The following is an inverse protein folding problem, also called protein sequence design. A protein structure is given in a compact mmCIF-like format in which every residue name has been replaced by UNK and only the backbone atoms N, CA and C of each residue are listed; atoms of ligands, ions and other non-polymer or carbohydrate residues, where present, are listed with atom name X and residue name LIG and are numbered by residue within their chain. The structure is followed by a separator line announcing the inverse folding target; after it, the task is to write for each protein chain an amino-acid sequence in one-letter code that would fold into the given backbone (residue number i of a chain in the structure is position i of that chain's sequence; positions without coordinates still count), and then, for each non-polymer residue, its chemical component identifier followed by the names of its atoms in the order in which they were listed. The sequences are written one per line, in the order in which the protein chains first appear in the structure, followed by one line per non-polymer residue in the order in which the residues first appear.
data_IF_028891378514
#
_entry.id   IF_028891378514
#
_cell.length_a   1.000
_cell.length_b   1.000
_cell.length_c   1.000
_cell.angle_alpha   90.00
_cell.angle_beta   90.00
_cell.angle_gamma   90.00
#
_symmetry.space_group_name_H-M   'P 1'
#
loop_
_entity.id
_entity.type
_entity.pdbx_description
1 polymer ?
#
# COMPACT_ATOMS: atom_id res chain seq x y z
N UNK A 1 11.30 -1.24 -1.26
CA UNK A 1 12.56 -1.79 -2.14
C UNK A 1 12.48 -3.06 -1.96
N UNK A 2 13.77 -3.91 -1.09
CA UNK A 2 14.06 -4.99 -0.77
C UNK A 2 13.33 -6.12 -0.70
N UNK A 3 12.12 -5.79 -0.15
CA UNK A 3 11.11 -6.51 -0.03
C UNK A 3 10.86 -6.96 -1.24
N UNK A 4 10.36 -6.17 -2.43
CA UNK A 4 9.75 -6.24 -3.70
C UNK A 4 11.13 -7.08 -4.55
N UNK A 5 12.51 -6.56 -4.54
CA UNK A 5 13.26 -7.78 -5.07
C UNK A 5 13.38 -8.83 -4.41
N UNK A 6 13.11 -9.25 -3.18
CA UNK A 6 12.87 -10.39 -3.12
C UNK A 6 11.82 -11.32 -3.51
N UNK A 7 10.33 -10.82 -3.48
CA UNK A 7 9.01 -11.17 -4.25
C UNK A 7 9.63 -11.28 -5.50
N UNK A 8 9.97 -10.61 -6.46
CA UNK A 8 10.27 -10.73 -7.87
C UNK A 8 11.24 -12.02 -7.64
N UNK A 9 12.17 -11.72 -7.07
CA UNK A 9 13.04 -13.36 -7.77
C UNK A 9 12.46 -14.86 -7.16
N UNK A 10 11.55 -14.46 -5.95
CA UNK A 10 11.02 -15.90 -5.31
C UNK A 10 9.22 -15.95 -5.93
N UNK A 11 9.23 -14.94 -7.00
CA UNK A 11 7.65 -15.85 -7.58
C UNK A 11 7.62 -15.56 -8.94
N UNK A 12 9.00 -15.30 -9.86
CA UNK A 12 8.70 -14.99 -11.22
C UNK A 12 10.22 -15.44 -11.83
N UNK A 13 11.21 -15.51 -10.55
CA UNK A 13 12.67 -15.90 -11.35
C UNK A 13 13.11 -14.81 -11.71
N UNK A 14 12.47 -13.45 -11.24
CA UNK A 14 12.86 -12.05 -11.79
C UNK A 14 14.27 -11.78 -11.12
N UNK A 15 15.84 -10.93 -11.80
CA UNK A 15 16.51 -10.33 -10.72
C UNK A 15 16.22 -8.93 -11.20
N UNK A 16 16.11 -8.04 -10.02
CA UNK A 16 15.98 -6.70 -10.05
C UNK A 16 17.91 -6.23 -9.59
N UNK A 17 18.20 -5.87 -10.13
CA UNK A 17 19.99 -5.70 -9.93
C UNK A 17 20.00 -4.60 -9.22
N UNK A 18 21.01 -4.23 -8.13
CA UNK A 18 21.05 -3.46 -6.98
C UNK A 18 20.93 -2.07 -7.78
N UNK A 19 21.49 -1.26 -8.72
CA UNK A 19 21.61 -0.16 -9.62
C UNK A 19 20.23 0.07 -9.75
N UNK A 20 19.05 -1.05 -9.84
CA UNK A 20 17.68 -0.40 -10.57
C UNK A 20 17.01 -0.36 -9.31
N UNK A 21 17.29 -0.85 -8.16
CA UNK A 21 16.73 -0.45 -6.69
C UNK A 21 17.28 0.78 -6.37
N UNK A 22 18.52 1.27 -6.73
CA UNK A 22 18.96 2.98 -6.21
C UNK A 22 18.15 3.81 -7.39
N UNK A 23 18.38 3.39 -8.46
CA UNK A 23 17.61 4.41 -9.41
C UNK A 23 16.03 4.24 -9.18
N UNK A 24 15.45 3.60 -9.00
CA UNK A 24 13.70 3.76 -8.50
C UNK A 24 13.78 4.54 -7.45
N UNK A 25 14.58 4.50 -6.10
CA UNK A 25 14.47 5.01 -5.17
C UNK A 25 14.53 7.02 -5.31
N UNK A 26 15.43 7.36 -6.38
CA UNK A 26 16.60 8.26 -6.79
C UNK A 26 16.25 9.21 -7.94
N UNK A 27 15.28 8.37 -8.80
CA UNK A 27 15.13 8.98 -10.14
C UNK A 27 14.16 10.37 -9.76
N UNK A 28 13.36 10.61 -9.36
CA UNK A 28 12.55 11.45 -8.84
C UNK A 28 13.61 12.15 -7.68
N UNK A 29 13.70 13.61 -7.99
CA UNK A 29 14.47 13.91 -6.96
C UNK A 29 13.74 15.16 -5.99
N UNK A 30 14.11 14.74 -4.68
CA UNK A 30 13.50 15.03 -3.35
C UNK A 30 12.54 16.46 -3.34
N UNK A 31 13.15 17.34 -3.71
CA UNK A 31 12.95 18.68 -4.39
C UNK A 31 12.12 18.54 -5.38
N UNK A 32 11.82 17.65 -6.07
CA UNK A 32 10.63 17.69 -7.67
C UNK A 32 9.13 18.15 -6.50
N UNK A 33 8.67 17.46 -5.59
CA UNK A 33 7.70 18.02 -4.64
C UNK A 33 6.36 16.90 -5.71
N UNK A 34 6.63 16.07 -6.08
CA UNK A 34 6.43 15.25 -7.45
C UNK A 34 4.91 14.21 -6.76
N UNK A 35 3.51 14.89 -6.69
CA UNK A 35 3.27 13.77 -5.58
C UNK A 35 2.96 12.15 -6.62
N UNK A 36 2.87 11.49 -6.18
CA UNK A 36 2.68 9.99 -6.63
C UNK A 36 0.67 9.70 -7.69
N UNK A 37 0.85 9.12 -8.54
CA UNK A 37 -0.79 9.00 -8.50
C UNK A 37 -1.74 8.51 -7.41
N UNK A 38 -1.32 7.62 -6.74
CA UNK A 38 -2.51 7.10 -5.61
C UNK A 38 -2.37 8.34 -4.42
N UNK A 39 -1.72 9.22 -4.18
CA UNK A 39 -1.65 10.56 -3.64
C UNK A 39 -2.35 11.51 -4.31
N UNK A 40 -2.33 11.51 -5.77
CA UNK A 40 -4.05 12.25 -5.84
C UNK A 40 -4.63 11.83 -6.33
N UNK A 41 -4.96 10.96 -6.26
CA UNK A 41 -5.99 10.38 -5.83
C UNK A 41 -7.13 10.33 -4.52
N UNK A 42 -6.13 9.89 -3.74
CA UNK A 42 -6.46 9.99 -2.46
C UNK A 42 -6.85 11.77 -2.28
N UNK A 43 -6.16 12.72 -2.75
CA UNK A 43 -6.56 14.20 -2.69
C UNK A 43 -7.77 14.53 -3.46
N UNK A 44 -7.89 13.87 -4.76
CA UNK A 44 -9.19 13.76 -5.03
C UNK A 44 -10.82 13.12 -4.77
N UNK A 45 -10.27 12.21 -3.92
CA UNK A 45 -11.37 11.27 -3.14
C UNK A 45 -11.82 10.37 -4.32
N UNK A 46 -10.64 9.59 -4.93
CA UNK A 46 -10.63 8.50 -5.39
C UNK A 46 -10.07 7.18 -5.15
N UNK A 47 -10.68 6.12 -5.75
CA UNK A 47 -9.91 5.24 -4.98
C UNK A 47 -8.64 4.94 -5.61
N UNK A 48 -7.63 4.26 -5.33
CA UNK A 48 -6.65 4.01 -5.23
C UNK A 48 -6.17 2.43 -6.08
N UNK A 49 -4.92 2.20 -6.28
CA UNK A 49 -4.93 0.62 -7.44
C UNK A 49 -3.87 0.06 -6.28
N UNK A 50 -4.21 0.13 -4.46
CA UNK A 50 -3.33 -0.64 -3.61
C UNK A 50 -3.64 -1.56 -3.27
N UNK A 51 -4.76 -2.33 -3.72
CA UNK A 51 -4.96 -3.33 -4.17
C UNK A 51 -3.87 -4.87 -4.97
N UNK A 52 -3.64 -3.80 -6.33
CA UNK A 52 -3.44 -4.26 -7.52
C UNK A 52 -1.52 -4.10 -7.34
N UNK A 53 -1.18 -2.53 -6.36
CA UNK A 53 0.36 -2.51 -6.55
C UNK A 53 1.07 -3.30 -5.43
N UNK A 54 0.15 -2.97 -4.26
CA UNK A 54 0.42 -3.54 -2.71
C UNK A 54 -0.06 -4.42 -2.22
N UNK A 55 -1.02 -4.61 -2.41
CA UNK A 55 -1.76 -5.90 -2.27
C UNK A 55 -1.77 -7.40 -2.43
N UNK A 56 -1.32 -6.94 -4.34
CA UNK A 56 -0.80 -8.41 -5.04
C UNK A 56 0.33 -8.61 -4.63
N UNK A 57 1.33 -7.62 -4.27
CA UNK A 57 2.97 -8.08 -4.36
C UNK A 57 2.79 -8.77 -2.84
N UNK A 58 2.36 -8.07 -1.42
CA UNK A 58 2.09 -9.09 -0.19
C UNK A 58 1.86 -10.33 -0.21
N UNK A 59 0.53 -10.63 -0.84
CA UNK A 59 0.38 -11.62 -0.96
C UNK A 59 0.86 -13.11 -2.28
N UNK A 60 1.47 -12.34 -3.00
CA UNK A 60 2.01 -13.07 -3.57
C UNK A 60 4.15 -13.68 -3.30
N UNK A 61 4.18 -12.72 -2.26
CA UNK A 61 5.31 -12.78 -1.69
C UNK A 61 5.35 -13.21 -0.63
N UNK A 62 4.31 -13.43 0.13
CA UNK A 62 3.75 -14.38 1.63
C UNK A 62 3.63 -15.85 0.89
N UNK A 63 3.15 -15.94 -0.30
CA UNK A 63 2.91 -17.44 -0.57
C UNK A 63 3.94 -18.02 -0.84
N UNK A 64 5.11 -17.03 -1.75
CA UNK A 64 6.81 -18.07 -1.28
C UNK A 64 7.61 -17.84 -0.44
N UNK A 65 6.57 -17.74 0.85
CA UNK A 65 7.41 -17.56 2.31
C UNK A 65 8.98 -16.17 2.16
N UNK A 66 8.69 -15.16 1.22
CA UNK A 66 9.24 -13.89 1.46
C UNK A 66 8.48 -13.35 3.02
N UNK A 67 9.53 -13.03 3.51
CA UNK A 67 8.80 -11.47 4.63
C UNK A 67 8.72 -10.34 3.79
N UNK A 68 7.25 -9.82 3.99
CA UNK A 68 6.74 -8.88 3.22
C UNK A 68 6.65 -7.92 4.63
N UNK A 69 6.99 -7.59 6.35
CA UNK A 69 7.15 -6.78 7.15
C UNK A 69 6.24 -5.46 6.72
N UNK A 70 6.99 -4.68 5.91
CA UNK A 70 7.13 -3.17 5.75
C UNK A 70 5.69 -3.01 4.98
N UNK A 71 5.91 -3.86 3.74
CA UNK A 71 4.37 -3.65 2.53
C UNK A 71 3.01 -4.07 3.57
N UNK A 72 3.65 -4.97 4.55
CA UNK A 72 2.12 -5.63 5.30
C UNK A 72 1.45 -4.42 5.75
N UNK A 73 2.42 -3.29 6.45
CA UNK A 73 1.87 -2.26 7.03
C UNK A 73 2.02 -1.22 6.54
N UNK A 74 1.97 -0.41 5.03
CA UNK A 74 2.00 0.01 4.06
C UNK A 74 0.36 -0.60 3.99
N UNK A 75 0.21 -2.16 3.20
CA UNK A 75 -1.18 -2.61 2.46
C UNK A 75 -2.43 -1.79 3.81
N UNK A 76 -1.79 -2.17 5.05
CA UNK A 76 -2.86 -1.95 6.27
C UNK A 76 -3.44 -0.22 6.39
N UNK A 77 -2.26 0.53 6.08
CA UNK A 77 -2.35 1.73 6.23
C UNK A 77 -3.56 2.33 4.99
N UNK A 78 -2.84 1.73 4.05
CA UNK A 78 -3.55 2.00 2.39
C UNK A 78 -4.86 1.62 2.75
N UNK A 79 -5.22 0.37 2.96
CA UNK A 79 -6.65 -0.18 3.34
C UNK A 79 -7.47 0.66 4.04
N UNK A 80 -6.89 1.51 5.27
CA UNK A 80 -7.48 2.08 5.85
C UNK A 80 -7.76 3.17 5.04
N UNK A 81 -7.34 3.98 4.73
CA UNK A 81 -6.92 5.07 3.57
C UNK A 81 -8.65 4.86 2.50
N UNK A 82 -8.75 3.65 2.43
CA UNK A 82 -9.47 3.41 1.17
C UNK A 82 -10.98 3.28 1.98
N UNK A 83 -11.02 2.63 2.88
CA UNK A 83 -12.38 2.33 3.79
C UNK A 83 -12.53 3.74 4.04
N UNK A 84 -11.72 4.74 4.59
CA UNK A 84 -12.50 6.11 5.22
C UNK A 84 -12.89 6.60 3.12
N UNK A 85 -12.29 6.30 2.23
CA UNK A 85 -12.82 6.73 1.34
C UNK A 85 -14.35 6.57 0.85
N UNK A 86 -14.29 5.15 1.02
CA UNK A 86 -15.13 4.25 0.54
C UNK A 86 -16.43 4.42 1.54
N UNK A 87 -16.37 4.82 3.21
CA UNK A 87 -17.50 5.57 4.18
C UNK A 87 -18.02 6.81 2.97
N UNK A 88 -16.93 7.66 3.05
CA UNK A 88 -17.61 9.16 2.17
C UNK A 88 -18.36 9.41 1.28
N UNK A 89 -18.16 8.11 0.17
CA UNK A 89 -18.64 7.78 -0.73
C UNK A 89 -20.13 6.78 -0.43
N UNK A 90 -20.61 6.54 0.68
CA UNK A 90 -21.59 6.13 1.14
C UNK A 90 -21.49 4.10 0.82
N UNK A 91 -20.45 3.87 0.56
CA UNK A 91 -20.23 2.33 0.42
C UNK A 91 -19.96 1.64 1.50
N UNK A 92 -19.72 2.24 2.53
CA UNK A 92 -19.39 1.39 3.28
C UNK A 92 -20.27 2.42 4.73
N UNK A 93 -21.34 1.97 5.66
CA UNK A 93 -22.28 2.38 6.66
C UNK A 93 -21.43 1.80 7.87
N UNK A 94 -20.76 2.48 8.68
CA UNK A 94 -20.27 3.08 9.63
C UNK A 94 -21.41 2.74 11.30
N UNK A 95 -21.74 1.90 11.54
CA UNK A 95 -22.85 1.84 12.82
C UNK A 95 -22.08 2.97 13.60
N UNK A 96 -23.21 3.41 14.50
CA UNK A 96 -23.14 4.63 15.53
C UNK A 96 -22.04 3.92 16.87
N UNK A 97 -21.51 4.87 16.94
CA UNK A 97 -20.25 4.40 18.63
C UNK A 97 -21.20 3.67 19.68
N UNK A 98 -20.97 3.18 19.92
CA UNK A 98 -21.35 2.74 21.44
C UNK A 98 -20.15 2.91 22.41
N UNK A 99 -20.41 3.84 23.44
CA UNK A 99 -19.43 3.97 24.96
C UNK A 99 -19.90 2.76 25.76
N UNK A 100 -18.60 2.12 25.87
CA UNK A 100 -18.78 1.14 26.79
C UNK A 100 -17.90 1.29 27.97
N UNK A 101 -17.49 2.72 28.11
CA UNK A 101 -16.25 2.96 28.94
C UNK A 101 -17.15 3.64 30.01
N UNK A 102 -18.34 3.85 29.35
CA UNK A 102 -19.27 4.07 30.61
C UNK A 102 -20.71 3.22 30.80
N UNK A 103 -20.42 2.63 32.17
CA UNK A 103 -21.24 1.68 32.07
C UNK A 103 -22.22 2.09 32.67
N UNK A 104 -23.70 2.14 32.42
CA UNK A 104 -24.82 2.67 32.81
C UNK A 104 -25.37 1.43 34.27
#
# INVERSE_FOLDING_TARGET
MREIQAAAKACADVELPLEALEYMVTMDPVTMYNPPSMQVDVRSGRFTEFENIVGETVREGRVKRVAMPTLTVLYGILKAIQWRTKEKRGLVTVPEPEDHTVKK
#
